data_IF_912039813264
#
_entry.id   IF_912039813264
#
_cell.length_a   1.000
_cell.length_b   1.000
_cell.length_c   1.000
_cell.angle_alpha   90.00
_cell.angle_beta   90.00
_cell.angle_gamma   90.00
#
_symmetry.space_group_name_H-M   'P 1'
#
loop_
_entity.id
_entity.type
_entity.pdbx_description
1 polymer ?
#
# COMPACT_ATOMS: atom_id res chain seq x y z
N UNK A 1 53.20 -39.84 11.98
CA UNK A 1 54.58 -39.54 12.85
C UNK A 1 53.60 -38.18 13.99
N UNK A 2 54.13 -38.85 15.27
CA UNK A 2 53.24 -37.93 16.13
C UNK A 2 54.60 -36.72 16.72
N UNK A 3 54.01 -36.04 17.11
CA UNK A 3 54.88 -35.34 18.27
C UNK A 3 53.57 -34.16 18.93
N UNK A 4 53.92 -35.05 20.17
CA UNK A 4 53.82 -34.46 21.66
C UNK A 4 53.55 -33.48 21.69
N UNK A 5 52.90 -32.67 22.86
CA UNK A 5 52.43 -31.98 24.05
C UNK A 5 53.36 -31.22 24.87
N UNK A 6 53.48 -30.16 24.97
CA UNK A 6 53.63 -29.72 26.33
C UNK A 6 53.24 -27.97 26.37
N UNK A 7 52.61 -27.15 27.20
CA UNK A 7 52.49 -27.47 28.18
C UNK A 7 52.67 -25.78 29.03
N UNK A 8 52.10 -25.02 28.93
CA UNK A 8 53.07 -23.77 30.04
C UNK A 8 51.12 -22.77 30.17
N UNK A 9 50.85 -23.39 31.30
CA UNK A 9 49.71 -22.55 32.33
C UNK A 9 51.10 -22.01 33.01
N UNK A 10 50.31 -20.58 32.74
CA UNK A 10 51.30 -19.28 33.79
C UNK A 10 49.92 -18.28 33.63
N UNK A 11 48.69 -18.04 34.22
CA UNK A 11 48.01 -17.02 34.58
C UNK A 11 49.16 -15.77 35.18
N UNK A 12 48.80 -14.40 35.47
CA UNK A 12 49.46 -13.31 36.19
C UNK A 12 48.37 -13.25 37.22
N UNK A 13 48.63 -13.55 38.86
CA UNK A 13 47.86 -13.12 39.39
C UNK A 13 47.94 -11.00 39.52
N UNK A 14 46.77 -10.49 38.97
CA UNK A 14 46.56 -8.97 39.07
C UNK A 14 45.66 -9.24 39.95
N UNK A 15 45.95 -8.29 41.35
CA UNK A 15 45.43 -7.36 42.27
C UNK A 15 44.96 -6.06 41.73
N UNK A 16 43.63 -5.54 41.67
CA UNK A 16 43.19 -4.31 41.33
C UNK A 16 44.26 -3.66 42.57
N UNK A 17 44.63 -2.32 41.97
CA UNK A 17 45.49 -1.61 42.88
C UNK A 17 44.20 -0.52 43.83
N UNK A 18 44.59 -0.22 45.27
CA UNK A 18 44.13 0.47 46.03
C UNK A 18 43.37 1.70 45.54
N UNK A 19 42.12 2.03 46.57
CA UNK A 19 40.98 3.09 46.09
C UNK A 19 42.05 4.37 47.00
N UNK A 20 41.86 5.62 46.07
CA UNK A 20 42.96 6.99 46.49
C UNK A 20 41.30 7.16 46.99
N UNK A 21 41.54 7.65 48.36
CA UNK A 21 40.08 8.70 48.93
C UNK A 21 40.26 9.95 47.94
N UNK A 22 38.85 10.20 47.37
CA UNK A 22 38.27 11.45 46.51
C UNK A 22 37.74 12.41 47.72
N UNK A 23 38.66 13.11 47.62
CA UNK A 23 38.15 13.92 48.80
C UNK A 23 36.85 15.25 48.11
N UNK A 24 36.39 15.10 48.92
CA UNK A 24 34.82 16.33 48.70
C UNK A 24 35.29 17.59 48.26
N UNK A 25 35.18 18.21 47.21
CA UNK A 25 34.90 19.76 46.96
C UNK A 25 34.45 20.06 47.83
N UNK A 26 34.48 21.33 48.66
CA UNK A 26 33.58 22.17 49.52
C UNK A 26 32.42 22.55 49.01
N UNK A 27 31.54 22.23 49.10
CA UNK A 27 30.46 23.10 48.76
C UNK A 27 30.56 24.97 49.13
N UNK A 28 30.56 25.54 48.10
CA UNK A 28 30.39 26.69 48.07
C UNK A 28 28.82 27.08 48.07
N UNK A 29 28.82 27.47 48.74
CA UNK A 29 27.39 29.09 49.01
C UNK A 29 27.01 29.63 47.72
N UNK A 30 26.43 29.31 46.86
CA UNK A 30 25.59 30.35 45.89
C UNK A 30 24.90 31.21 46.99
N UNK A 31 25.00 32.42 46.58
CA UNK A 31 23.86 33.54 46.88
C UNK A 31 22.40 33.34 46.29
N UNK A 32 21.51 33.44 46.91
CA UNK A 32 20.10 33.33 47.00
C UNK A 32 19.41 34.52 46.73
N UNK A 33 19.71 35.14 45.34
CA UNK A 33 19.50 35.89 44.47
C UNK A 33 17.43 35.68 44.05
N UNK A 34 16.89 36.19 44.92
CA UNK A 34 15.96 36.38 44.75
C UNK A 34 15.21 36.77 43.35
N UNK A 35 14.95 36.39 42.41
CA UNK A 35 14.16 36.82 40.87
C UNK A 35 13.26 36.18 41.28
N UNK A 36 11.99 36.24 41.86
CA UNK A 36 10.84 36.08 41.69
C UNK A 36 10.41 36.86 40.80
N UNK A 37 9.97 36.55 39.53
CA UNK A 37 9.52 37.42 38.11
C UNK A 37 9.26 36.42 37.08
N UNK A 38 8.06 36.15 37.08
CA UNK A 38 7.37 36.37 35.53
C UNK A 38 7.95 34.78 35.00
N UNK A 39 7.93 33.98 35.42
CA UNK A 39 7.75 32.55 34.39
C UNK A 39 6.52 32.20 34.09
N UNK A 40 5.42 33.43 33.59
CA UNK A 40 3.95 33.55 33.45
C UNK A 40 4.01 33.22 32.11
N UNK A 41 3.77 31.76 31.64
CA UNK A 41 2.64 31.35 30.98
C UNK A 41 2.54 31.87 29.90
N UNK A 42 3.26 31.76 28.60
CA UNK A 42 2.90 31.54 27.48
C UNK A 42 2.04 30.17 26.55
N UNK A 43 0.96 29.88 27.72
CA UNK A 43 0.31 29.25 27.01
C UNK A 43 -0.67 30.10 26.23
N UNK A 44 -0.65 30.72 25.63
CA UNK A 44 -1.57 31.77 24.67
C UNK A 44 -2.31 30.31 24.30
N UNK A 45 -3.54 29.54 25.22
CA UNK A 45 -4.26 28.93 24.61
C UNK A 45 -5.09 30.14 23.30
N UNK A 46 -4.79 29.88 21.85
CA UNK A 46 -5.29 30.45 21.10
C UNK A 46 -6.97 29.24 20.90
N UNK A 47 -7.70 30.46 21.62
CA UNK A 47 -9.01 30.00 21.85
C UNK A 47 -9.62 30.49 20.39
N UNK A 48 -9.07 29.55 19.24
CA UNK A 48 -9.77 29.26 18.06
C UNK A 48 -10.62 28.48 18.71
N UNK A 49 -12.09 29.13 19.34
CA UNK A 49 -12.97 28.34 19.56
C UNK A 49 -13.46 27.31 18.20
N UNK A 50 -13.26 26.02 18.44
CA UNK A 50 -13.17 25.21 16.94
C UNK A 50 -14.57 25.29 16.91
N UNK A 51 -15.14 25.31 16.02
CA UNK A 51 -16.98 25.59 15.48
C UNK A 51 -17.01 24.14 15.55
N UNK A 52 -17.95 23.84 15.84
CA UNK A 52 -18.48 22.24 15.78
C UNK A 52 -18.97 22.35 14.33
N UNK A 53 -17.65 21.25 13.68
CA UNK A 53 -17.99 20.82 12.55
C UNK A 53 -19.26 19.99 12.31
N UNK A 54 -19.92 20.97 11.67
CA UNK A 54 -21.23 20.14 11.36
C UNK A 54 -21.19 19.26 10.28
N UNK A 55 -20.82 18.24 10.58
CA UNK A 55 -20.96 16.89 9.21
C UNK A 55 -22.00 17.21 8.34
N UNK A 56 -21.90 17.39 7.13
CA UNK A 56 -22.58 17.95 6.11
C UNK A 56 -23.55 16.41 6.04
N UNK A 57 -24.84 16.33 5.84
CA UNK A 57 -25.45 15.48 5.68
C UNK A 57 -25.11 14.86 4.62
N UNK A 58 -24.62 13.03 4.78
CA UNK A 58 -24.27 12.17 3.49
C UNK A 58 -25.02 12.03 2.71
N UNK A 59 -25.96 12.42 2.37
CA UNK A 59 -26.37 12.21 1.30
C UNK A 59 -25.70 13.17 0.33
N UNK A 60 -25.43 14.12 0.17
CA UNK A 60 -25.02 14.89 -0.67
C UNK A 60 -23.94 13.97 -1.57
N UNK A 61 -23.30 13.80 -0.74
CA UNK A 61 -21.64 12.99 -1.06
C UNK A 61 -21.88 11.19 -2.17
N UNK A 62 -23.67 10.51 -1.53
CA UNK A 62 -24.74 9.92 -2.46
C UNK A 62 -24.65 10.08 -3.82
N UNK A 63 -25.56 10.81 -3.55
CA UNK A 63 -25.95 12.03 -4.60
C UNK A 63 -24.60 12.04 -5.65
N UNK A 64 -23.68 12.76 -5.30
CA UNK A 64 -22.48 13.26 -6.46
C UNK A 64 -21.51 12.60 -6.81
N UNK A 65 -21.73 10.77 -6.08
CA UNK A 65 -20.91 9.88 -6.30
C UNK A 65 -21.83 9.22 -7.44
N UNK A 66 -23.29 9.15 -7.21
CA UNK A 66 -24.20 8.26 -8.45
C UNK A 66 -24.01 9.04 -9.64
N UNK A 67 -24.43 10.77 -9.58
CA UNK A 67 -24.54 11.77 -10.84
C UNK A 67 -23.35 11.23 -11.45
N UNK A 68 -21.67 11.42 -10.71
CA UNK A 68 -20.52 11.36 -11.18
C UNK A 68 -20.54 10.06 -12.39
N UNK A 69 -20.57 8.78 -11.78
CA UNK A 69 -21.01 7.56 -11.78
C UNK A 69 -21.87 7.24 -13.09
N UNK A 70 -23.26 8.27 -12.79
CA UNK A 70 -23.67 8.03 -14.42
C UNK A 70 -23.58 8.56 -15.43
N UNK A 71 -23.12 9.83 -15.50
CA UNK A 71 -22.02 10.65 -16.41
C UNK A 71 -21.02 9.90 -16.93
N UNK A 72 -19.95 9.07 -15.83
CA UNK A 72 -19.16 7.82 -16.82
C UNK A 72 -19.83 6.92 -17.01
N UNK A 73 -20.77 6.26 -16.88
CA UNK A 73 -21.52 5.14 -17.64
C UNK A 73 -22.23 5.96 -18.90
N UNK A 74 -22.89 6.68 -19.11
CA UNK A 74 -22.97 7.37 -20.62
C UNK A 74 -21.76 7.77 -21.01
N UNK A 75 -20.73 8.23 -20.56
CA UNK A 75 -19.13 8.11 -21.26
C UNK A 75 -19.07 6.66 -21.77
N UNK A 76 -19.01 5.57 -21.17
CA UNK A 76 -18.44 3.95 -21.94
C UNK A 76 -19.07 3.74 -22.57
N UNK A 77 -21.21 4.26 -23.12
CA UNK A 77 -21.54 3.99 -24.25
C UNK A 77 -20.86 4.11 -25.31
N UNK A 78 -20.19 5.15 -25.29
CA UNK A 78 -19.64 6.46 -26.46
C UNK A 78 -18.40 5.20 -26.49
N UNK A 79 -17.27 4.58 -25.80
CA UNK A 79 -16.00 4.27 -25.98
C UNK A 79 -16.19 2.40 -25.14
N UNK A 80 -16.94 2.08 -25.30
CA UNK A 80 -16.87 0.74 -24.10
C UNK A 80 -16.44 -0.13 -25.12
N UNK A 81 -15.65 0.01 -26.20
CA UNK A 81 -15.08 -1.65 -27.29
C UNK A 81 -13.68 -1.55 -26.47
N UNK A 82 -13.18 -0.35 -26.84
CA UNK A 82 -11.57 0.06 -25.94
C UNK A 82 -11.32 -0.20 -24.52
N UNK A 83 -12.47 0.20 -23.61
CA UNK A 83 -11.75 -0.05 -22.35
C UNK A 83 -12.61 -1.68 -22.27
N UNK A 84 -13.04 -2.25 -22.54
CA UNK A 84 -13.26 -4.18 -22.14
C UNK A 84 -12.67 -4.67 -22.98
N UNK A 85 -11.51 -4.27 -23.63
CA UNK A 85 -10.14 -4.86 -24.21
C UNK A 85 -9.47 -5.63 -23.05
N UNK A 86 -9.14 -5.08 -22.15
CA UNK A 86 -8.76 -5.53 -20.92
C UNK A 86 -9.01 -6.77 -20.27
N UNK A 87 -10.22 -6.64 -19.77
CA UNK A 87 -10.90 -7.17 -19.22
C UNK A 87 -11.52 -8.59 -19.76
N UNK A 88 -11.35 -8.40 -21.27
CA UNK A 88 -11.74 -9.60 -21.84
C UNK A 88 -10.17 -10.70 -22.08
N UNK A 89 -9.66 -9.85 -21.97
CA UNK A 89 -7.98 -10.37 -21.89
C UNK A 89 -7.48 -11.13 -20.75
N UNK A 90 -8.09 -10.60 -19.83
CA UNK A 90 -8.18 -11.11 -18.05
C UNK A 90 -9.26 -12.47 -18.58
N UNK A 91 -9.93 -12.23 -19.20
CA UNK A 91 -11.49 -13.66 -18.55
C UNK A 91 -10.75 -14.29 -19.73
N UNK A 92 -9.95 -14.43 -21.53
CA UNK A 92 -9.45 -15.32 -22.12
C UNK A 92 -8.50 -15.90 -21.26
N UNK A 93 -7.55 -15.13 -20.83
CA UNK A 93 -6.02 -15.73 -19.96
C UNK A 93 -6.34 -16.86 -19.53
N UNK A 94 -7.70 -16.71 -18.28
CA UNK A 94 -8.24 -17.61 -17.34
C UNK A 94 -9.00 -18.69 -17.66
N UNK A 95 -9.59 -18.42 -18.79
CA UNK A 95 -10.52 -19.75 -19.23
C UNK A 95 -9.67 -20.94 -19.29
N UNK A 96 -9.90 -22.09 -18.81
CA UNK A 96 -9.20 -23.66 -18.82
C UNK A 96 -8.09 -23.63 -17.81
N UNK A 97 -7.79 -22.29 -17.56
CA UNK A 97 -6.54 -22.87 -16.45
C UNK A 97 -6.70 -23.09 -15.34
N UNK A 98 -6.11 -23.79 -14.77
CA UNK A 98 -5.91 -24.98 -13.57
C UNK A 98 -5.57 -23.59 -12.37
N UNK A 99 -6.01 -23.24 -11.24
CA UNK A 99 -5.69 -22.27 -10.12
C UNK A 99 -4.95 -23.00 -9.49
N UNK A 100 -4.27 -24.33 -9.51
CA UNK A 100 -2.81 -24.98 -9.79
C UNK A 100 -1.90 -24.57 -10.32
N UNK A 101 -1.88 -24.50 -11.51
CA UNK A 101 -0.93 -24.85 -12.72
C UNK A 101 -1.43 -23.02 -13.34
N UNK A 102 -0.60 -21.87 -13.32
CA UNK A 102 -0.80 -20.84 -13.78
C UNK A 102 0.73 -20.48 -14.87
N UNK A 103 1.22 -21.71 -14.89
CA UNK A 103 2.52 -21.51 -15.80
C UNK A 103 2.27 -20.41 -17.17
N UNK A 104 2.60 -19.39 -17.33
CA UNK A 104 1.98 -18.77 -18.58
C UNK A 104 1.11 -17.90 -18.87
N UNK A 105 0.19 -18.21 -17.93
CA UNK A 105 -1.44 -17.19 -17.45
C UNK A 105 -0.91 -15.89 -16.82
N UNK A 106 -1.57 -14.87 -17.42
CA UNK A 106 -1.09 -13.50 -17.11
C UNK A 106 0.05 -13.16 -16.24
N UNK A 107 1.48 -14.22 -16.73
CA UNK A 107 3.01 -13.67 -15.85
C UNK A 107 2.84 -12.29 -15.41
N UNK A 108 2.47 -11.19 -16.60
CA UNK A 108 2.84 -9.53 -15.44
C UNK A 108 2.32 -9.71 -14.51
N UNK A 109 1.28 -10.81 -13.97
CA UNK A 109 0.25 -10.38 -12.42
C UNK A 109 0.83 -11.25 -11.54
N UNK A 110 0.85 -10.31 -10.32
CA UNK A 110 1.37 -11.81 -9.18
C UNK A 110 0.17 -12.57 -9.13
N UNK A 111 0.59 -13.90 -8.52
CA UNK A 111 -0.55 -14.60 -8.47
C UNK A 111 -2.25 -14.79 -7.85
N UNK A 112 -1.84 -13.94 -6.65
CA UNK A 112 -3.34 -13.43 -5.94
C UNK A 112 -4.39 -12.54 -6.63
N UNK A 113 -3.96 -11.60 -7.57
CA UNK A 113 -4.81 -11.01 -8.11
C UNK A 113 -5.06 -12.08 -9.40
N UNK A 114 -4.59 -13.15 -10.44
CA UNK A 114 -5.11 -14.05 -11.07
C UNK A 114 -5.56 -15.16 -10.31
N UNK A 115 -6.20 -15.38 -9.16
CA UNK A 115 -6.76 -16.12 -8.48
C UNK A 115 -8.49 -15.58 -8.00
N UNK A 116 -7.90 -13.66 -7.73
CA UNK A 116 -9.58 -12.93 -7.76
C UNK A 116 -10.14 -13.14 -9.16
N UNK A 117 -9.18 -12.88 -10.45
CA UNK A 117 -9.88 -12.97 -12.18
C UNK A 117 -10.73 -13.93 -12.22
N UNK A 118 -9.90 -15.45 -11.95
CA UNK A 118 -10.49 -16.81 -11.99
C UNK A 118 -11.35 -16.99 -11.04
N UNK A 119 -11.92 -16.14 -10.16
CA UNK A 119 -13.18 -16.31 -9.21
C UNK A 119 -14.08 -15.75 -9.66
N UNK A 120 -13.72 -14.21 -10.40
CA UNK A 120 -14.80 -13.57 -11.05
C UNK A 120 -14.99 -14.10 -12.68
N UNK A 121 -14.30 -15.21 -12.82
CA UNK A 121 -14.64 -16.43 -13.96
C UNK A 121 -15.36 -17.23 -13.97
N UNK A 122 -15.75 -17.78 -12.81
CA UNK A 122 -15.92 -18.75 -11.99
C UNK A 122 -17.44 -18.29 -11.89
N UNK A 123 -17.94 -17.15 -11.78
CA UNK A 123 -19.14 -16.79 -10.88
C UNK A 123 -19.91 -16.30 -12.18
N UNK A 124 -18.73 -15.58 -13.39
CA UNK A 124 -19.42 -15.49 -14.51
C UNK A 124 -20.00 -16.42 -15.32
N UNK A 125 -19.40 -17.68 -15.36
CA UNK A 125 -19.83 -18.70 -15.89
C UNK A 125 -18.53 -18.77 -17.49
N UNK A 126 -19.20 -18.91 -18.90
CA UNK A 126 -18.82 -19.06 -19.90
C UNK A 126 -19.02 -17.39 -20.83
N UNK A 127 -19.45 -16.41 -20.53
CA UNK A 127 -19.95 -15.38 -20.67
C UNK A 127 -18.91 -14.28 -20.81
N UNK A 128 -17.90 -13.92 -21.83
CA UNK A 128 -17.47 -12.63 -21.78
C UNK A 128 -17.86 -11.48 -21.40
N UNK A 129 -19.35 -10.91 -21.70
CA UNK A 129 -20.70 -9.93 -21.63
C UNK A 129 -20.56 -9.59 -20.15
N UNK A 130 -20.85 -11.62 -19.36
CA UNK A 130 -21.09 -11.66 -18.37
C UNK A 130 -19.89 -11.18 -17.51
N UNK A 131 -19.04 -11.93 -17.68
CA UNK A 131 -17.74 -11.18 -17.02
C UNK A 131 -17.69 -9.77 -16.74
N UNK A 132 -17.39 -9.15 -17.92
CA UNK A 132 -17.39 -7.84 -18.42
C UNK A 132 -18.31 -7.09 -17.15
N UNK A 133 -19.56 -7.16 -17.50
CA UNK A 133 -20.53 -6.71 -16.37
C UNK A 133 -19.92 -7.16 -14.51
N UNK A 134 -19.79 -8.39 -14.50
CA UNK A 134 -19.43 -8.89 -13.26
C UNK A 134 -18.18 -8.24 -12.56
N UNK A 135 -16.63 -8.40 -13.22
CA UNK A 135 -16.09 -7.26 -12.98
C UNK A 135 -15.90 -5.52 -13.06
N UNK A 136 -16.84 -5.06 -13.63
CA UNK A 136 -16.99 -3.49 -13.60
C UNK A 136 -17.93 -3.48 -12.80
N UNK A 137 -19.10 -4.43 -12.07
CA UNK A 137 -19.87 -4.13 -10.73
C UNK A 137 -19.42 -4.36 -9.50
N UNK A 138 -18.27 -5.27 -9.46
CA UNK A 138 -16.80 -5.66 -8.88
C UNK A 138 -16.42 -3.68 -8.31
N UNK A 139 -15.74 -3.87 -9.00
CA UNK A 139 -15.07 -2.91 -8.95
C UNK A 139 -15.91 -0.96 -9.13
N UNK A 140 -17.11 -1.04 -8.90
CA UNK A 140 -17.55 -0.41 -8.75
C UNK A 140 -17.99 -0.29 -7.36
N UNK A 141 -18.29 -1.26 -6.92
CA UNK A 141 -18.73 -1.67 -5.68
C UNK A 141 -17.28 -1.25 -4.60
N UNK A 142 -16.13 -1.55 -5.25
CA UNK A 142 -14.95 -1.42 -4.42
C UNK A 142 -15.16 0.19 -4.38
N UNK A 143 -14.97 0.98 -5.56
CA UNK A 143 -15.02 2.53 -5.63
C UNK A 143 -16.33 2.54 -4.54
N UNK A 144 -17.25 2.31 -4.69
CA UNK A 144 -18.03 2.88 -3.68
C UNK A 144 -17.77 2.66 -2.13
N UNK A 145 -17.30 1.78 -1.74
CA UNK A 145 -16.63 1.10 -0.77
C UNK A 145 -15.38 2.25 -0.22
N UNK A 146 -14.45 2.55 -1.08
CA UNK A 146 -13.57 3.30 -0.67
C UNK A 146 -14.18 5.03 -0.62
N UNK A 147 -14.87 5.12 -1.45
CA UNK A 147 -15.99 6.39 -1.13
C UNK A 147 -16.66 6.81 0.53
N UNK A 148 -17.36 5.40 0.58
CA UNK A 148 -18.69 5.46 1.87
C UNK A 148 -17.12 5.22 3.41
N UNK A 149 -15.89 4.66 2.82
CA UNK A 149 -15.11 4.76 3.51
C UNK A 149 -14.18 5.84 4.18
N UNK A 150 -13.49 6.85 2.98
CA UNK A 150 -13.08 8.36 2.93
C UNK A 150 -14.06 8.82 3.89
N UNK A 151 -15.58 8.62 3.37
CA UNK A 151 -16.41 9.52 4.17
C UNK A 151 -16.97 10.02 5.25
N UNK A 152 -15.90 8.42 5.90
CA UNK A 152 -16.23 8.24 7.55
C UNK A 152 -14.82 9.17 8.45
N UNK A 153 -13.88 9.07 7.46
CA UNK A 153 -12.73 10.02 8.04
C UNK A 153 -12.54 11.44 7.64
N UNK A 154 -13.09 11.40 6.12
CA UNK A 154 -12.85 13.10 6.20
C UNK A 154 -13.89 13.05 4.65
N UNK A 155 -15.07 14.40 5.28
CA UNK A 155 -15.68 14.64 3.69
C UNK A 155 -14.84 14.75 2.32
N UNK A 156 -14.24 15.58 3.08
CA UNK A 156 -13.31 16.34 1.98
C UNK A 156 -11.99 15.28 1.13
N UNK A 157 -11.78 14.31 1.67
CA UNK A 157 -11.20 13.36 1.14
C UNK A 157 -12.03 12.37 0.22
N UNK A 158 -13.44 12.26 0.89
CA UNK A 158 -14.35 11.68 -0.43
C UNK A 158 -14.97 12.14 -1.44
N UNK A 159 -14.65 13.43 -1.55
CA UNK A 159 -15.04 14.85 -2.57
C UNK A 159 -13.73 14.72 -3.24
N UNK A 160 -12.90 14.99 -2.56
CA UNK A 160 -11.17 14.58 -3.96
C UNK A 160 -11.73 13.04 -4.56
N UNK A 161 -11.56 11.99 -3.51
CA UNK A 161 -11.64 10.44 -4.10
C UNK A 161 -13.12 10.67 -5.40
N UNK A 162 -14.18 11.53 -5.15
CA UNK A 162 -14.93 11.15 -5.99
C UNK A 162 -14.66 12.37 -7.56
N UNK A 163 -14.44 13.31 -6.92
CA UNK A 163 -13.79 14.50 -8.25
C UNK A 163 -12.70 13.81 -8.94
N UNK A 164 -11.75 12.75 -8.56
CA UNK A 164 -10.40 12.40 -8.93
C UNK A 164 -10.83 10.84 -9.76
N UNK A 165 -11.58 10.32 -9.47
CA UNK A 165 -12.31 9.06 -10.04
C UNK A 165 -13.16 9.31 -11.35
N UNK A 166 -13.92 10.35 -11.29
CA UNK A 166 -14.35 10.81 -12.24
C UNK A 166 -13.52 11.40 -13.19
N UNK A 167 -12.68 12.07 -13.24
CA UNK A 167 -11.42 12.82 -13.99
C UNK A 167 -10.99 11.23 -14.86
N UNK A 168 -10.93 10.18 -13.80
CA UNK A 168 -9.91 8.88 -14.86
C UNK A 168 -11.11 8.55 -15.76
N UNK A 169 -12.52 8.40 -15.08
CA UNK A 169 -13.37 8.39 -16.09
C UNK A 169 -13.72 6.60 -16.19
N UNK A 170 -14.97 6.30 -16.95
CA UNK A 170 -15.07 4.73 -16.70
C UNK A 170 -13.48 3.85 -16.86
N UNK A 171 -12.75 4.29 -17.21
CA UNK A 171 -11.98 3.24 -17.08
C UNK A 171 -11.25 2.66 -15.69
N UNK A 172 -11.30 3.57 -14.65
CA UNK A 172 -11.80 2.86 -13.17
C UNK A 172 -12.31 1.69 -12.53
N UNK A 173 -13.22 1.31 -13.37
CA UNK A 173 -13.96 -0.35 -13.64
C UNK A 173 -13.65 -1.35 -14.40
N UNK A 174 -12.95 -0.79 -15.32
CA UNK A 174 -12.06 -2.09 -16.32
C UNK A 174 -10.66 -1.95 -16.22
N UNK A 175 -10.34 -1.76 -14.90
CA UNK A 175 -8.56 -1.70 -14.57
C UNK A 175 -8.61 -2.28 -13.10
N UNK A 176 -7.70 -3.31 -12.59
CA UNK A 176 -7.91 -4.02 -11.80
C UNK A 176 -6.82 -2.92 -10.49
N UNK A 177 -6.56 -2.15 -11.30
CA UNK A 177 -5.57 -1.11 -10.24
C UNK A 177 -6.42 -0.61 -8.72
N UNK A 178 -7.35 -0.36 -9.46
CA UNK A 178 -8.65 -0.14 -7.40
C UNK A 178 -8.47 -0.99 -6.24
N UNK A 179 -8.18 -2.51 -6.28
CA UNK A 179 -7.79 -3.24 -5.54
C UNK A 179 -6.65 -2.75 -5.12
N UNK A 180 -5.38 -2.54 -5.44
CA UNK A 180 -4.87 -2.15 -4.76
C UNK A 180 -4.64 -0.67 -4.11
N UNK A 181 -5.41 -0.19 -5.34
CA UNK A 181 -5.57 1.35 -4.41
C UNK A 181 -6.41 1.47 -2.96
N UNK A 182 -7.39 0.63 -3.40
CA UNK A 182 -8.14 0.64 -2.03
C UNK A 182 -7.09 -0.37 -0.84
N UNK A 183 -6.60 -1.08 -0.64
CA UNK A 183 -5.83 -1.57 -0.18
C UNK A 183 -4.87 -0.55 1.09
N UNK A 184 -3.97 0.30 -0.34
CA UNK A 184 -3.42 1.46 0.20
C UNK A 184 -4.38 2.50 1.28
N UNK A 185 -5.45 2.77 0.84
CA UNK A 185 -6.34 3.51 1.49
C UNK A 185 -6.71 2.77 2.83
N UNK A 186 -6.89 1.69 2.83
CA UNK A 186 -7.27 0.74 4.11
C UNK A 186 -6.02 0.82 5.19
N UNK A 187 -4.29 0.71 4.36
CA UNK A 187 -3.24 1.03 5.18
C UNK A 187 -3.17 2.46 5.87
N UNK A 188 -3.75 3.56 4.99
CA UNK A 188 -3.20 4.56 5.18
C UNK A 188 -3.94 5.10 6.32
N UNK A 189 -5.46 4.70 6.25
CA UNK A 189 -6.27 5.01 7.31
C UNK A 189 -5.86 4.11 8.83
N UNK A 190 -5.65 2.94 9.01
CA UNK A 190 -5.01 2.20 10.17
C UNK A 190 -3.70 2.52 10.34
N UNK A 191 -2.78 3.43 10.07
CA UNK A 191 -1.94 3.66 10.16
C UNK A 191 -1.57 3.68 11.72
N UNK A 192 -2.04 4.74 12.26
CA UNK A 192 -1.86 5.31 13.99
C UNK A 192 -2.48 4.05 14.87
N UNK A 193 -3.87 3.98 14.51
CA UNK A 193 -5.02 3.03 15.18
C UNK A 193 -4.60 1.60 15.22
N UNK A 194 -4.10 0.78 14.05
CA UNK A 194 -3.88 -0.41 13.74
C UNK A 194 -2.85 -0.43 12.97
N UNK A 195 -1.82 -0.22 13.43
CA UNK A 195 -0.59 -0.51 12.37
C UNK A 195 0.13 -1.92 12.24
N UNK A 196 -0.71 -2.74 12.71
CA UNK A 196 0.07 -4.47 12.19
C UNK A 196 -0.97 -4.78 11.05
N UNK A 197 -2.20 -4.22 11.37
CA UNK A 197 -3.59 -4.57 9.68
C UNK A 197 -3.05 -3.23 8.63
N UNK A 198 -2.43 -1.70 9.46
CA UNK A 198 -1.77 -0.98 8.21
C UNK A 198 -0.83 -1.85 7.23
N UNK A 199 0.40 -2.75 8.06
CA UNK A 199 1.03 -3.77 7.52
C UNK A 199 0.84 -4.29 6.36
N UNK A 200 -0.12 -5.38 6.78
CA UNK A 200 -1.11 -6.61 6.62
C UNK A 200 -2.03 -6.01 4.96
N UNK A 201 -2.44 -4.52 5.39
CA UNK A 201 -2.97 -4.05 4.22
C UNK A 201 -2.03 -3.98 2.67
N UNK A 202 -0.54 -3.21 3.40
CA UNK A 202 0.19 -3.08 2.56
C UNK A 202 0.87 -4.35 1.26
N UNK A 203 0.80 -5.38 2.31
CA UNK A 203 1.16 -6.73 2.07
C UNK A 203 0.49 -7.44 0.83
N UNK A 204 -0.74 -7.12 1.48
CA UNK A 204 -2.65 -7.28 0.49
C UNK A 204 -2.18 -6.72 -0.92
N UNK A 205 -1.87 -5.41 -0.69
CA UNK A 205 -2.28 -4.76 -1.88
C UNK A 205 -0.37 -4.69 -2.70
N UNK A 206 0.71 -5.42 -2.01
CA UNK A 206 2.08 -5.83 -2.72
C UNK A 206 1.32 -7.44 -3.44
N UNK A 207 0.96 -8.00 -3.08
CA UNK A 207 0.55 -9.07 -3.61
C UNK A 207 -0.77 -9.12 -4.60
N UNK A 208 -1.06 -8.33 -4.71
CA UNK A 208 -2.08 -7.90 -6.16
C UNK A 208 -1.38 -6.99 -6.82
N UNK A 209 -0.69 -6.01 -6.88
CA UNK A 209 0.58 -5.21 -7.62
C UNK A 209 1.24 -4.87 -6.70
N UNK A 210 2.61 -4.98 -6.98
CA UNK A 210 3.73 -4.39 -6.46
C UNK A 210 4.07 -3.86 -6.19
N UNK A 211 3.33 -2.32 -6.57
CA UNK A 211 3.95 -1.01 -6.25
C UNK A 211 3.93 -0.42 -4.67
N UNK A 212 2.69 -0.89 -4.31
CA UNK A 212 2.09 -0.92 -3.16
C UNK A 212 3.44 -1.41 -1.71
N UNK A 213 3.82 -2.20 -2.20
CA UNK A 213 5.32 -2.54 -1.01
C UNK A 213 6.49 -1.69 -0.55
N UNK A 214 6.49 0.15 -1.56
CA UNK A 214 7.08 0.63 -1.78
C UNK A 214 6.57 1.64 -0.45
N UNK A 215 5.53 1.62 0.08
CA UNK A 215 4.64 2.43 0.86
C UNK A 215 5.00 2.01 2.57
N UNK A 216 5.97 0.39 2.62
CA UNK A 216 6.28 0.15 3.86
C UNK A 216 7.25 1.36 4.25
N UNK A 217 8.36 1.57 3.79
CA UNK A 217 9.14 2.88 3.67
C UNK A 217 8.38 3.78 4.47
N UNK A 218 8.28 4.74 3.98
CA UNK A 218 7.39 6.35 4.52
C UNK A 218 6.18 5.66 5.35
N UNK A 219 5.87 4.88 5.46
CA UNK A 219 5.08 4.30 6.41
C UNK A 219 6.13 4.34 8.22
N UNK A 220 7.03 4.11 7.76
CA UNK A 220 7.89 3.47 9.14
C UNK A 220 7.36 3.92 10.47
N UNK A 221 7.46 5.45 10.56
CA UNK A 221 6.82 6.13 11.73
C UNK A 221 7.80 5.96 13.00
N UNK A 222 6.55 5.96 14.06
CA UNK A 222 7.79 5.75 15.53
C UNK A 222 8.44 4.25 15.45
N UNK A 223 9.23 4.05 16.37
CA UNK A 223 10.19 2.38 16.30
C UNK A 223 9.00 1.48 16.73
N UNK A 224 8.16 1.99 17.88
CA UNK A 224 7.16 0.80 17.85
C UNK A 224 6.06 0.40 17.07
N UNK A 225 5.62 1.82 16.29
CA UNK A 225 4.84 1.46 15.04
C UNK A 225 5.15 0.95 14.02
N UNK A 226 6.17 1.09 13.85
CA UNK A 226 7.20 0.50 12.54
C UNK A 226 6.74 -0.71 12.42
N UNK A 227 7.30 -1.17 13.97
CA UNK A 227 7.89 -2.44 14.65
C UNK A 227 6.62 -3.57 13.94
N UNK A 228 5.58 -3.00 14.61
CA UNK A 228 4.11 -3.36 14.49
C UNK A 228 3.38 -3.75 12.81
N UNK A 229 4.10 -2.18 12.11
CA UNK A 229 3.66 -2.46 10.52
C UNK A 229 4.44 -3.56 9.73
N UNK A 230 5.60 -3.59 10.18
CA UNK A 230 7.27 -4.59 9.41
C UNK A 230 6.74 -5.93 9.76
N UNK A 231 5.89 -6.27 11.12
CA UNK A 231 5.39 -7.77 11.52
C UNK A 231 3.96 -8.19 11.28
N UNK A 232 3.38 -7.05 11.14
CA UNK A 232 1.92 -7.20 9.85
C UNK A 232 2.28 -7.53 8.33
N UNK A 233 3.13 -6.30 8.03
CA UNK A 233 3.98 -6.59 6.39
C UNK A 233 4.34 -8.04 6.14
N UNK A 234 5.60 -8.25 6.99
CA UNK A 234 5.98 -9.89 7.11
C UNK A 234 5.32 -10.76 7.14
N UNK A 235 4.38 -11.04 8.08
CA UNK A 235 3.58 -11.91 8.53
C UNK A 235 2.43 -12.39 7.08
N UNK A 236 1.87 -11.47 6.76
CA UNK A 236 0.93 -11.35 5.83
C UNK A 236 1.95 -11.73 4.45
N UNK A 237 2.78 -10.85 4.15
CA UNK A 237 3.70 -11.08 2.83
C UNK A 237 4.50 -12.52 3.02
N UNK A 238 4.64 -13.07 4.19
CA UNK A 238 5.11 -14.52 4.42
C UNK A 238 4.30 -15.73 3.91
N UNK A 239 3.01 -15.54 4.67
CA UNK A 239 1.97 -16.09 4.52
C UNK A 239 1.55 -16.30 2.96
N UNK A 240 1.21 -15.29 1.99
CA UNK A 240 0.96 -15.21 0.63
C UNK A 240 1.93 -15.85 0.07
N UNK A 241 3.02 -15.03 0.54
CA UNK A 241 4.12 -16.03 -0.41
C UNK A 241 4.69 -17.46 -0.74
N UNK A 242 4.34 -17.85 0.81
CA UNK A 242 4.61 -19.26 0.93
C UNK A 242 3.73 -19.88 0.28
N UNK A 243 1.93 -19.24 0.13
CA UNK A 243 0.94 -20.18 -0.39
C UNK A 243 1.37 -20.21 -2.38
N UNK A 244 2.08 -19.05 -2.50
CA UNK A 244 2.39 -18.95 -3.83
C UNK A 244 3.16 -20.09 -4.10
N UNK A 245 4.27 -19.79 -3.38
CA UNK A 245 5.58 -20.23 -3.54
C UNK A 245 5.24 -21.85 -3.73
N UNK A 246 4.64 -22.65 -3.01
CA UNK A 246 4.43 -23.83 -2.70
C UNK A 246 3.04 -24.07 -3.78
N UNK A 247 2.14 -23.60 -4.64
CA UNK A 247 1.19 -23.83 -5.24
C UNK A 247 1.34 -23.55 -6.98
N UNK A 248 2.60 -22.65 -6.94
CA UNK A 248 2.74 -22.41 -7.98
C UNK A 248 4.49 -22.54 -8.51
N UNK A 249 5.41 -22.95 -7.79
CA UNK A 249 6.95 -22.45 -7.73
C UNK A 249 7.41 -21.31 -7.81
N UNK A 250 8.78 -21.16 -7.89
CA UNK A 250 9.27 -20.29 -7.43
C UNK A 250 9.56 -19.21 -8.78
N UNK A 251 9.53 -20.51 -10.01
CA UNK A 251 9.98 -19.20 -11.21
C UNK A 251 8.34 -18.50 -11.90
N UNK A 252 6.73 -19.13 -11.65
CA UNK A 252 5.86 -18.56 -11.79
C UNK A 252 5.68 -17.23 -10.16
N UNK A 253 5.97 -17.08 -9.27
CA UNK A 253 5.71 -16.24 -8.14
C UNK A 253 7.21 -15.13 -8.78
N UNK A 254 7.80 -15.44 -9.06
CA UNK A 254 9.10 -14.31 -9.54
C UNK A 254 8.75 -13.89 -11.40
N UNK A 255 7.60 -14.72 -12.20
CA UNK A 255 7.57 -14.07 -12.93
C UNK A 255 6.93 -12.37 -13.28
N UNK A 256 6.22 -11.70 -12.17
CA UNK A 256 6.08 -10.46 -12.75
C UNK A 256 7.25 -9.41 -12.48
N UNK A 257 8.37 -9.73 -11.78
CA UNK A 257 9.50 -9.31 -11.91
C UNK A 257 10.06 -9.24 -12.88
N UNK A 258 10.31 -10.54 -13.59
CA UNK A 258 10.78 -10.72 -14.36
C UNK A 258 10.31 -10.15 -15.76
N UNK A 259 9.00 -10.17 -16.19
CA UNK A 259 8.08 -9.35 -16.81
C UNK A 259 8.41 -7.54 -17.18
N UNK A 260 8.05 -7.58 -15.73
CA UNK A 260 8.91 -5.85 -15.80
C UNK A 260 10.30 -5.83 -16.46
N UNK A 261 11.29 -6.59 -15.91
CA UNK A 261 12.53 -6.00 -16.10
C UNK A 261 12.85 -6.13 -17.81
N UNK A 262 11.66 -7.14 -18.49
CA UNK A 262 12.06 -7.05 -19.89
C UNK A 262 11.38 -6.26 -20.74
N UNK A 263 10.36 -5.66 -20.08
CA UNK A 263 9.40 -4.92 -20.55
C UNK A 263 10.02 -3.58 -20.87
N UNK A 264 9.81 -3.34 -22.28
CA UNK A 264 10.17 -1.91 -23.02
C UNK A 264 9.72 -0.60 -22.33
N UNK A 265 9.71 0.43 -22.90
CA UNK A 265 9.19 1.41 -22.32
C UNK A 265 7.57 1.97 -22.52
N UNK A 266 6.46 1.74 -21.68
CA UNK A 266 5.07 1.95 -21.98
C UNK A 266 5.14 3.25 -22.52
N UNK A 267 3.88 3.56 -23.10
CA UNK A 267 4.03 4.88 -23.87
C UNK A 267 3.04 5.37 -23.27
N UNK A 268 2.26 4.85 -22.07
CA UNK A 268 1.39 5.74 -21.24
C UNK A 268 2.53 6.26 -19.92
N UNK A 269 3.67 6.10 -20.21
CA UNK A 269 4.98 6.58 -18.99
C UNK A 269 5.10 7.89 -19.32
N UNK A 270 5.45 8.33 -18.48
CA UNK A 270 5.70 9.84 -18.12
C UNK A 270 7.33 9.93 -19.39
N UNK A 271 7.80 9.06 -19.04
CA UNK A 271 9.19 8.86 -19.90
C UNK A 271 8.79 8.03 -21.10
N UNK A 272 7.62 8.07 -21.92
CA UNK A 272 7.60 7.81 -23.31
C UNK A 272 7.33 8.74 -23.83
N UNK A 273 6.88 9.80 -22.89
CA UNK A 273 6.44 11.55 -23.78
C UNK A 273 7.26 12.08 -24.44
N UNK A 274 8.75 11.93 -23.92
CA UNK A 274 9.48 12.52 -24.94
C UNK A 274 9.87 11.31 -26.30
N UNK A 275 10.24 10.29 -26.18
CA UNK A 275 9.96 9.91 -27.99
C UNK A 275 8.89 10.03 -28.68
N UNK A 276 7.78 9.93 -27.79
CA UNK A 276 6.96 10.29 -29.08
C UNK A 276 6.35 11.60 -28.81
N UNK A 277 7.03 12.70 -28.50
CA UNK A 277 6.62 14.20 -29.33
C UNK A 277 7.82 13.92 -29.92
N UNK A 278 8.90 13.40 -30.16
CA UNK A 278 10.45 13.05 -31.12
C UNK A 278 9.55 12.51 -32.29
N UNK A 279 8.77 11.03 -32.10
CA UNK A 279 8.19 10.65 -33.35
C UNK A 279 6.64 11.51 -33.86
N UNK A 280 6.34 12.12 -33.65
CA UNK A 280 5.62 13.49 -34.02
C UNK A 280 5.71 15.14 -35.15
N UNK A 281 7.33 14.78 -34.11
CA UNK A 281 7.74 16.12 -35.02
C UNK A 281 8.52 15.74 -36.74
N UNK A 282 9.49 14.55 -36.34
CA UNK A 282 10.38 13.80 -36.82
C UNK A 282 9.36 12.12 -37.13
N UNK A 283 8.46 12.02 -38.35
CA UNK A 283 7.91 10.60 -38.83
C UNK A 283 9.04 9.84 -39.66
#
# INVERSE_FOLDING_TARGET
>A
PSVSRQALDRRPDSRPPASIPVTRPVTASRPETASAGVRRGWHRRSGIATMPRVRPNGWWAVVAWIVSRSLMACLFINLGSYLRSDVIYYFTSVQGASPMHLAGVLSEYPVPIVWLIQLLAAISGPSADVFVFVFAATMGGLDAACCRWLWRHSPRACSLWIAFTFLIGPLIWFRIDLVPAALVLAALTMTTRRPAWSGAAVALGAATKLWPALLIVPLAGTRRSARRRAGGFLLVGALIGTAVVVSQGLARSASPLTWQATRGLQIESVWATLPMVQRLVSP
#
